data_IF_085640118691
#
_entry.id   IF_085640118691
#
_cell.length_a   1.000
_cell.length_b   1.000
_cell.length_c   1.000
_cell.angle_alpha   90.00
_cell.angle_beta   90.00
_cell.angle_gamma   90.00
#
_symmetry.space_group_name_H-M   'P 1'
#
loop_
_entity.id
_entity.type
_entity.pdbx_description
1 polymer ?
#
# COMPACT_ATOMS: atom_id res chain seq x y z
N UNK A 1 -24.67 -7.35 -9.04
CA UNK A 1 -24.97 -8.75 -9.66
C UNK A 1 -24.07 -9.65 -8.88
N UNK A 2 -24.45 -11.17 -8.68
CA UNK A 2 -23.57 -11.94 -8.07
C UNK A 2 -22.28 -12.53 -8.80
N UNK A 3 -21.85 -11.58 -9.69
CA UNK A 3 -20.74 -12.35 -10.22
C UNK A 3 -18.88 -11.65 -9.90
N UNK A 4 -19.27 -12.60 -8.71
CA UNK A 4 -17.96 -12.70 -7.63
C UNK A 4 -17.12 -13.34 -8.90
N UNK A 5 -16.74 -14.18 -9.60
CA UNK A 5 -15.46 -14.65 -10.11
C UNK A 5 -15.40 -13.99 -11.16
N UNK A 6 -16.25 -13.55 -12.19
CA UNK A 6 -16.20 -12.26 -12.80
C UNK A 6 -15.18 -11.25 -12.13
N UNK A 7 -15.75 -10.81 -11.36
CA UNK A 7 -14.78 -9.74 -10.44
C UNK A 7 -13.22 -9.94 -10.12
N UNK A 8 -12.93 -11.46 -10.03
CA UNK A 8 -11.90 -11.20 -9.49
C UNK A 8 -10.94 -11.98 -10.85
N UNK A 9 -12.13 -12.06 -12.10
CA UNK A 9 -10.75 -12.24 -13.20
C UNK A 9 -10.92 -10.95 -13.95
N UNK A 10 -11.84 -10.00 -13.38
CA UNK A 10 -11.42 -8.85 -14.18
C UNK A 10 -10.18 -8.48 -13.42
N UNK A 11 -10.50 -8.05 -12.20
CA UNK A 11 -8.81 -7.57 -11.25
C UNK A 11 -7.47 -8.34 -11.09
N UNK A 12 -7.76 -9.48 -11.45
CA UNK A 12 -6.64 -10.56 -12.21
C UNK A 12 -5.85 -10.29 -13.35
N UNK A 13 -6.68 -9.46 -14.18
CA UNK A 13 -6.64 -9.07 -15.80
C UNK A 13 -5.75 -7.62 -15.52
N UNK A 14 -6.36 -6.12 -14.84
CA UNK A 14 -5.82 -5.53 -14.51
C UNK A 14 -4.44 -5.64 -13.60
N UNK A 15 -4.36 -6.49 -13.04
CA UNK A 15 -2.80 -6.53 -12.20
C UNK A 15 -1.94 -7.41 -13.28
N UNK A 16 -2.41 -8.23 -14.37
CA UNK A 16 -1.64 -8.57 -15.40
C UNK A 16 -1.04 -7.49 -16.36
N UNK A 17 -2.19 -6.49 -16.90
CA UNK A 17 -2.20 -5.57 -17.89
C UNK A 17 -0.68 -4.86 -17.00
N UNK A 18 -1.00 -4.18 -15.82
CA UNK A 18 -0.25 -3.62 -15.05
C UNK A 18 1.26 -3.91 -15.03
N UNK A 19 1.59 -4.70 -14.31
CA UNK A 19 3.08 -5.67 -15.12
C UNK A 19 3.36 -5.78 -15.79
N UNK A 20 2.67 -5.88 -17.02
CA UNK A 20 2.95 -5.73 -18.26
C UNK A 20 3.60 -4.49 -19.10
N UNK A 21 2.89 -3.16 -18.59
CA UNK A 21 3.06 -1.99 -18.76
C UNK A 21 3.59 -1.21 -18.00
N UNK A 22 4.38 -1.43 -17.06
CA UNK A 22 4.97 -0.55 -15.98
C UNK A 22 5.75 0.51 -16.86
N UNK A 23 5.71 1.89 -16.14
CA UNK A 23 6.50 3.10 -16.60
C UNK A 23 7.75 2.90 -16.25
N UNK A 24 8.89 3.37 -16.72
CA UNK A 24 10.12 3.46 -16.05
C UNK A 24 10.05 4.76 -15.22
N UNK A 25 10.49 4.35 -13.75
CA UNK A 25 10.57 5.44 -12.78
C UNK A 25 9.33 5.28 -11.43
N UNK A 26 9.59 5.87 -10.72
CA UNK A 26 8.24 5.84 -10.23
C UNK A 26 6.89 5.90 -10.33
N UNK A 27 6.19 5.16 -10.30
CA UNK A 27 4.99 5.04 -10.86
C UNK A 27 3.52 4.82 -9.60
N UNK A 28 2.62 4.85 -9.68
CA UNK A 28 1.55 5.05 -8.88
C UNK A 28 1.00 3.76 -9.53
N UNK A 29 0.48 2.85 -8.39
CA UNK A 29 -0.73 1.69 -9.29
C UNK A 29 -2.53 1.80 -9.10
N UNK A 30 -2.40 1.67 -10.01
CA UNK A 30 -4.34 2.02 -9.88
C UNK A 30 -4.55 0.32 -8.86
N UNK A 31 -3.85 -1.07 -9.29
CA UNK A 31 -4.26 -1.58 -8.54
C UNK A 31 -5.19 -1.76 -7.27
N UNK A 32 -4.09 -1.08 -6.47
CA UNK A 32 -4.55 -0.95 -4.89
C UNK A 32 -5.92 -0.40 -5.25
N UNK A 33 -6.41 0.81 -5.86
CA UNK A 33 -7.56 1.23 -6.05
C UNK A 33 -9.05 -0.06 -6.36
N UNK A 34 -8.47 -0.89 -7.27
CA UNK A 34 -8.77 -1.55 -8.16
C UNK A 34 -9.80 -2.55 -7.36
N UNK A 35 -8.29 -3.07 -6.81
CA UNK A 35 -8.53 -4.55 -5.40
C UNK A 35 -9.49 -3.81 -4.43
N UNK A 36 -9.31 -2.53 -3.66
CA UNK A 36 -10.32 -2.32 -2.71
C UNK A 36 -11.74 -2.31 -3.11
N UNK A 37 -12.02 -1.47 -4.08
CA UNK A 37 -13.60 -1.55 -4.46
C UNK A 37 -13.69 -3.35 -4.89
N UNK A 38 -13.08 -3.85 -5.55
CA UNK A 38 -13.57 -5.34 -6.23
C UNK A 38 -13.85 -6.28 -4.87
N UNK A 39 -12.99 -6.10 -3.61
CA UNK A 39 -12.92 -6.94 -2.77
C UNK A 39 -14.22 -6.97 -2.01
N UNK A 40 -14.08 -5.14 -1.36
CA UNK A 40 -15.62 -4.69 -0.73
C UNK A 40 -16.43 -4.85 -1.43
N UNK A 41 -17.13 -4.77 -2.70
CA UNK A 41 -18.10 -4.76 -3.25
C UNK A 41 -18.45 -6.41 -3.53
N UNK A 42 -17.13 -7.10 -3.45
CA UNK A 42 -17.41 -8.54 -3.58
C UNK A 42 -18.24 -9.28 -2.17
N UNK A 43 -17.34 -8.68 -1.04
CA UNK A 43 -17.97 -9.02 0.55
C UNK A 43 -19.37 -8.37 0.75
N UNK A 44 -19.89 -7.42 0.21
CA UNK A 44 -20.78 -6.58 0.37
C UNK A 44 -22.21 -7.47 0.07
N UNK A 45 -21.87 -7.72 -1.26
CA UNK A 45 -22.42 -8.71 -1.94
C UNK A 45 -22.64 -10.19 -1.74
N UNK A 46 -21.82 -10.24 -0.74
CA UNK A 46 -21.76 -11.93 0.05
C UNK A 46 -22.51 -11.61 1.02
N UNK A 47 -22.13 -10.84 2.08
CA UNK A 47 -23.08 -10.51 3.17
C UNK A 47 -24.78 -10.06 2.47
N UNK A 48 -24.69 -9.42 1.96
CA UNK A 48 -26.26 -9.11 1.38
C UNK A 48 -27.04 -10.33 1.01
N UNK A 49 -26.30 -11.43 0.50
CA UNK A 49 -26.94 -12.55 -0.06
C UNK A 49 -26.82 -13.54 1.49
N UNK A 50 -26.09 -13.85 1.92
CA UNK A 50 -25.87 -14.72 2.93
C UNK A 50 -26.96 -14.90 3.30
N UNK A 51 -27.87 -13.33 4.19
CA UNK A 51 -28.54 -13.32 5.19
C UNK A 51 -30.06 -14.27 4.68
N UNK A 52 -30.29 -14.23 3.02
CA UNK A 52 -31.23 -15.16 2.63
C UNK A 52 -31.01 -16.86 2.77
N UNK A 53 -29.54 -17.54 2.97
CA UNK A 53 -29.21 -18.64 2.73
C UNK A 53 -29.76 -19.34 3.98
N UNK A 54 -29.96 -19.09 5.13
CA UNK A 54 -30.43 -19.87 6.78
C UNK A 54 -31.04 -18.44 7.27
N UNK A 55 -31.94 -19.39 8.34
CA UNK A 55 -32.26 -18.85 9.46
C UNK A 55 -31.47 -18.03 10.52
N UNK A 56 -31.92 -17.14 11.20
CA UNK A 56 -30.54 -16.35 12.17
C UNK A 56 -29.77 -16.74 12.79
N UNK A 57 -30.28 -17.78 13.28
CA UNK A 57 -29.07 -18.56 14.90
C UNK A 57 -28.22 -19.28 13.80
N UNK A 58 -28.10 -19.35 12.35
CA UNK A 58 -26.71 -20.45 12.26
C UNK A 58 -25.77 -19.34 11.11
N UNK A 59 -25.94 -17.93 10.97
CA UNK A 59 -25.13 -17.04 10.37
C UNK A 59 -24.10 -16.58 10.13
N UNK A 60 -23.38 -16.50 11.55
CA UNK A 60 -22.05 -15.88 11.94
C UNK A 60 -20.91 -16.84 11.49
N UNK A 61 -20.97 -18.17 11.80
CA UNK A 61 -19.83 -19.11 11.96
C UNK A 61 -19.93 -19.22 9.74
N UNK A 62 -21.13 -19.73 9.52
CA UNK A 62 -21.29 -19.75 8.02
C UNK A 62 -20.82 -18.70 7.33
N UNK A 63 -20.79 -17.45 7.53
CA UNK A 63 -20.68 -16.56 6.24
C UNK A 63 -19.26 -16.12 6.56
N UNK A 64 -18.15 -16.23 8.29
CA UNK A 64 -17.18 -16.69 8.06
C UNK A 64 -16.40 -17.55 7.37
N UNK A 65 -16.85 -18.95 7.10
CA UNK A 65 -16.74 -19.45 6.21
C UNK A 65 -16.46 -19.04 5.02
N UNK A 66 -17.49 -18.48 4.52
CA UNK A 66 -17.87 -18.22 3.05
C UNK A 66 -17.28 -16.44 2.85
N UNK A 67 -16.68 -16.26 3.67
CA UNK A 67 -15.99 -15.01 3.59
C UNK A 67 -14.63 -15.48 3.36
N UNK A 68 -13.73 -16.18 3.84
CA UNK A 68 -12.77 -17.64 3.64
C UNK A 68 -12.08 -17.68 2.35
N UNK A 69 -13.42 -18.52 1.58
CA UNK A 69 -13.17 -18.83 0.64
C UNK A 69 -13.15 -17.97 -0.88
N UNK A 70 -13.95 -16.56 -0.21
CA UNK A 70 -14.15 -15.41 -0.92
C UNK A 70 -12.29 -15.01 -1.24
N UNK A 71 -12.04 -15.13 0.10
CA UNK A 71 -10.59 -13.93 0.77
C UNK A 71 -9.34 -14.65 -0.23
N UNK A 72 -9.35 -15.88 -0.25
CA UNK A 72 -8.20 -16.76 -0.53
C UNK A 72 -7.63 -16.28 -1.42
N UNK A 73 -8.81 -16.38 -3.23
CA UNK A 73 -7.91 -15.85 -4.24
C UNK A 73 -7.64 -14.50 -4.69
N UNK A 74 -8.36 -13.43 -3.51
CA UNK A 74 -8.09 -12.15 -3.41
C UNK A 74 -6.54 -12.06 -2.45
N UNK A 75 -6.26 -12.66 -1.71
CA UNK A 75 -5.33 -12.74 -0.65
C UNK A 75 -3.98 -13.12 -1.63
N UNK A 76 -4.18 -14.28 -2.54
CA UNK A 76 -3.10 -14.13 -3.24
C UNK A 76 -2.69 -13.44 -4.26
N UNK A 77 -3.71 -12.75 -5.07
CA UNK A 77 -3.53 -11.60 -5.86
C UNK A 77 -2.46 -10.54 -5.08
N UNK A 78 -3.40 -9.95 -3.96
CA UNK A 78 -2.71 -8.91 -3.12
C UNK A 78 -1.23 -9.32 -3.05
N UNK A 79 -1.27 -10.65 -2.14
CA UNK A 79 0.46 -10.63 -2.14
C UNK A 79 1.42 -11.01 -3.43
N UNK A 80 0.68 -11.43 -4.51
CA UNK A 80 1.49 -11.23 -5.60
C UNK A 80 1.98 -9.63 -5.95
N UNK A 81 0.79 -8.53 -5.66
CA UNK A 81 1.49 -7.46 -5.82
C UNK A 81 2.19 -7.02 -5.24
N UNK A 82 1.71 -7.28 -3.97
CA UNK A 82 2.51 -6.02 -2.62
C UNK A 82 4.31 -6.47 -2.82
N UNK A 83 4.45 -7.84 -3.25
CA UNK A 83 6.15 -8.35 -3.47
C UNK A 83 6.33 -7.66 -4.47
N UNK A 84 5.73 -6.63 -5.56
CA UNK A 84 6.66 -6.58 -6.36
C UNK A 84 6.66 -4.29 -5.99
N UNK A 85 5.81 -4.13 -5.34
CA UNK A 85 5.35 -2.84 -5.22
C UNK A 85 6.31 -2.17 -4.04
N UNK A 86 7.02 -1.20 -4.33
CA UNK A 86 7.80 -0.36 -2.87
C UNK A 86 6.96 0.56 -2.26
N UNK A 87 7.03 0.56 -1.18
CA UNK A 87 5.71 1.06 -0.53
C UNK A 87 6.80 2.76 0.58
N UNK A 88 8.00 2.69 0.36
CA UNK A 88 9.21 3.87 1.00
C UNK A 88 10.30 3.81 0.21
N UNK A 89 11.22 4.84 0.06
CA UNK A 89 12.12 5.23 -0.10
C UNK A 89 13.00 4.03 0.29
N UNK A 90 12.24 3.74 1.62
CA UNK A 90 13.39 3.22 2.98
C UNK A 90 13.56 1.59 2.66
N UNK A 91 12.32 1.31 1.03
CA UNK A 91 11.83 0.03 0.89
C UNK A 91 13.20 -0.87 -0.34
N UNK A 92 14.17 0.36 -0.61
CA UNK A 92 14.75 0.66 -1.32
C UNK A 92 16.25 -0.56 -0.85
N UNK A 93 16.13 -0.38 0.13
CA UNK A 93 17.43 -0.69 1.17
C UNK A 93 16.84 -2.12 1.66
N UNK A 94 16.69 -3.25 0.86
CA UNK A 94 16.01 -4.56 1.03
C UNK A 94 17.81 -5.32 1.68
N UNK A 95 18.95 -5.53 0.55
CA UNK A 95 19.60 -5.99 1.34
C UNK A 95 20.51 -5.49 2.78
N UNK A 96 20.95 -6.30 3.54
CA UNK A 96 22.06 -6.20 4.16
C UNK A 96 22.78 -5.25 4.09
N UNK A 97 23.97 -5.49 2.76
CA UNK A 97 24.90 -5.31 2.19
C UNK A 97 25.09 -3.77 1.62
N UNK A 98 23.34 -3.60 0.91
CA UNK A 98 23.18 -2.15 0.53
C UNK A 98 23.32 -1.14 1.91
N UNK A 99 22.65 -1.83 2.86
CA UNK A 99 22.55 -0.81 4.19
C UNK A 99 23.65 -0.82 4.80
N UNK A 100 24.88 -2.11 4.95
CA UNK A 100 25.54 -1.82 5.71
C UNK A 100 26.64 -0.94 4.69
N UNK A 101 26.45 -0.87 3.22
CA UNK A 101 27.39 0.22 2.60
C UNK A 101 27.37 1.93 2.97
N UNK A 102 25.72 2.13 2.74
CA UNK A 102 25.04 3.28 3.25
C UNK A 102 25.29 3.68 4.68
N UNK A 103 25.47 3.19 5.31
CA UNK A 103 25.72 3.01 7.28
C UNK A 103 26.87 3.30 7.28
N UNK A 104 28.13 3.14 6.45
CA UNK A 104 29.25 3.58 6.16
C UNK A 104 29.51 4.24 5.30
N UNK A 105 28.93 4.36 4.52
CA UNK A 105 29.44 6.09 4.07
C UNK A 105 28.62 7.49 4.80
N UNK A 106 27.54 7.00 5.52
CA UNK A 106 27.23 8.38 6.24
C UNK A 106 28.14 8.79 7.93
N UNK A 107 28.21 7.08 7.93
CA UNK A 107 29.56 7.26 9.21
C UNK A 107 30.82 7.66 8.57
N UNK A 108 31.21 8.22 7.37
CA UNK A 108 32.21 8.14 7.18
C UNK A 108 32.59 9.63 6.91
N UNK A 109 31.53 10.14 6.10
CA UNK A 109 31.73 11.68 5.41
C UNK A 109 29.89 12.44 5.60
N UNK A 110 28.98 12.05 6.54
CA UNK A 110 28.01 12.30 7.20
C UNK A 110 28.76 14.07 8.20
N UNK A 111 29.36 13.38 8.87
CA UNK A 111 29.42 14.73 9.32
C UNK A 111 29.56 16.04 8.69
N UNK A 112 30.37 16.36 7.82
CA UNK A 112 29.90 17.26 6.76
C UNK A 112 29.28 17.54 5.52
N UNK A 113 27.84 16.44 5.31
CA UNK A 113 26.84 16.17 4.42
C UNK A 113 25.45 16.29 4.93
N UNK A 114 25.65 16.08 6.10
CA UNK A 114 24.27 15.77 6.70
C UNK A 114 24.08 16.19 7.88
N UNK A 115 24.35 17.68 7.94
CA UNK A 115 23.92 18.75 9.43
C UNK A 115 22.63 19.29 9.37
N UNK A 116 21.86 19.15 10.17
CA UNK A 116 20.03 19.59 10.13
C UNK A 116 20.02 20.70 9.65
N UNK A 117 20.83 21.75 9.49
CA UNK A 117 20.40 23.11 8.83
C UNK A 117 20.76 23.04 6.98
N UNK A 118 21.38 21.85 6.70
CA UNK A 118 21.84 21.69 5.24
C UNK A 118 20.66 20.97 4.97
N UNK A 119 19.83 20.12 5.82
CA UNK A 119 18.69 19.01 5.34
C UNK A 119 17.30 19.60 5.36
N UNK A 120 17.03 20.79 5.36
CA UNK A 120 15.53 21.78 4.77
C UNK A 120 15.09 21.02 3.50
N UNK A 121 13.56 20.36 3.80
CA UNK A 121 12.94 20.04 2.82
C UNK A 121 12.78 20.54 1.38
N UNK A 122 13.64 21.81 1.55
CA UNK A 122 13.87 22.55 -0.07
C UNK A 122 14.74 22.48 -0.28
N UNK A 123 15.80 22.41 0.36
CA UNK A 123 17.18 22.31 -0.25
C UNK A 123 17.17 20.98 -0.71
N UNK A 124 16.54 19.41 0.07
CA UNK A 124 17.18 18.16 -0.11
C UNK A 124 16.39 17.83 -1.29
N UNK A 125 14.86 18.57 -1.89
CA UNK A 125 14.11 18.51 -3.04
C UNK A 125 15.07 19.25 -3.92
N UNK A 126 15.63 20.22 -3.94
CA UNK A 126 16.24 20.64 -5.07
C UNK A 126 17.33 20.21 -5.17
N UNK A 127 18.31 19.33 -4.31
CA UNK A 127 19.26 18.66 -5.03
C UNK A 127 18.66 17.75 -5.97
N UNK A 128 17.57 16.57 -4.90
CA UNK A 128 17.30 15.36 -6.02
C UNK A 128 16.92 15.78 -6.99
N UNK A 129 16.00 16.91 -7.66
CA UNK A 129 15.62 17.50 -8.65
C UNK A 129 16.52 17.53 -9.56
N UNK A 130 17.97 17.84 -9.29
CA UNK A 130 18.64 18.95 -10.38
C UNK A 130 20.23 17.41 -10.76
N UNK A 131 19.47 16.68 -9.37
CA UNK A 131 20.59 15.47 -9.47
C UNK A 131 21.80 15.57 -8.69
N UNK A 132 22.48 14.25 -7.89
CA UNK A 132 23.43 14.29 -6.63
C UNK A 132 24.59 14.79 -7.64
N UNK A 133 24.85 14.35 -8.53
CA UNK A 133 26.03 14.98 -9.62
C UNK A 133 25.94 16.46 -9.50
N UNK A 134 25.19 17.00 -9.99
CA UNK A 134 25.14 18.32 -9.81
C UNK A 134 25.83 18.92 -8.71
N UNK A 135 25.27 18.39 -7.49
CA UNK A 135 25.09 18.45 -6.19
C UNK A 135 26.78 18.51 -5.49
N UNK A 136 27.71 17.58 -6.10
CA UNK A 136 28.66 17.24 -5.63
C UNK A 136 29.80 17.95 -6.90
N UNK A 137 29.15 18.28 -7.82
CA UNK A 137 30.20 19.83 -8.28
C UNK A 137 29.78 21.07 -7.70
N UNK A 138 28.42 20.97 -7.01
CA UNK A 138 28.59 22.51 -6.20
C UNK A 138 29.56 22.68 -5.48
N UNK A 139 29.36 21.13 -4.50
CA UNK A 139 30.07 21.63 -3.32
C UNK A 139 31.62 21.55 -3.77
N UNK A 140 32.21 20.73 -4.69
CA UNK A 140 33.38 20.84 -5.21
C UNK A 140 33.79 22.53 -5.25
N UNK A 141 33.11 23.80 -6.13
CA UNK A 141 33.27 24.82 -6.32
C UNK A 141 33.12 25.82 -5.21
N UNK A 142 32.31 25.04 -4.21
CA UNK A 142 31.58 26.27 -2.61
C UNK A 142 32.62 25.66 -1.71
N UNK A 143 33.11 24.61 -1.47
CA UNK A 143 34.02 24.31 -0.27
C UNK A 143 34.90 25.45 0.31
N UNK A 144 35.21 25.29 1.44
CA UNK A 144 36.07 26.32 2.03
C UNK A 144 37.67 25.50 1.79
N UNK A 145 38.61 26.20 1.09
CA UNK A 145 39.71 25.38 0.91
C UNK A 145 40.43 25.12 2.50
N UNK A 146 40.27 26.01 3.62
CA UNK A 146 40.94 25.59 5.02
C UNK A 146 39.94 24.69 5.62
N UNK A 147 38.99 24.01 5.15
CA UNK A 147 38.11 23.10 5.67
C UNK A 147 37.59 21.66 4.49
N UNK A 148 38.48 21.14 3.74
CA UNK A 148 38.04 20.81 2.63
C UNK A 148 37.03 19.64 2.91
N UNK A 149 35.72 19.05 2.40
CA UNK A 149 35.00 17.85 2.70
C UNK A 149 35.87 16.62 2.57
N UNK A 150 35.47 15.70 3.41
CA UNK A 150 36.52 14.96 3.03
C UNK A 150 36.17 13.64 2.26
N UNK A 151 34.84 14.03 1.79
CA UNK A 151 33.74 12.87 0.70
C UNK A 151 34.64 13.69 -0.25
N UNK A 152 34.85 14.98 -0.73
CA UNK A 152 35.65 15.39 -2.24
C UNK A 152 37.37 14.78 -2.42
N UNK A 153 37.60 14.79 -0.96
CA UNK A 153 39.36 14.31 -0.82
C UNK A 153 39.25 13.19 -1.60
N UNK A 154 38.30 12.09 -0.33
CA UNK A 154 38.37 10.49 -0.83
C UNK A 154 38.41 10.28 -2.41
N UNK A 155 36.96 11.21 -3.32
CA UNK A 155 36.79 11.28 -4.27
C UNK A 155 38.38 11.52 -5.51
N UNK A 156 38.78 12.83 -5.06
CA UNK A 156 39.77 13.33 -6.11
C UNK A 156 40.99 12.00 -5.80
N UNK A 157 41.42 11.30 -4.76
CA UNK A 157 41.92 10.55 -4.74
C UNK A 157 41.58 8.90 -5.13
N UNK A 158 41.03 8.81 -5.68
CA UNK A 158 40.13 7.53 -5.86
C UNK A 158 39.84 6.49 -4.79
N UNK A 159 39.93 6.72 -3.62
CA UNK A 159 39.65 6.15 -2.50
C UNK A 159 38.75 5.70 -2.16
N UNK A 160 37.46 6.46 -3.25
CA UNK A 160 36.21 5.75 -3.09
C UNK A 160 35.64 6.07 -4.49
N UNK A 161 34.25 5.82 -4.64
CA UNK A 161 33.94 5.40 -5.83
C UNK A 161 32.63 6.57 -6.06
N UNK A 162 33.07 7.42 -7.14
CA UNK A 162 31.89 8.24 -7.37
C UNK A 162 30.18 7.89 -7.68
N UNK A 163 30.29 6.87 -8.20
CA UNK A 163 28.58 6.30 -8.68
C UNK A 163 28.21 5.67 -6.92
N UNK A 164 29.01 5.08 -6.23
CA UNK A 164 28.37 4.82 -5.36
C UNK A 164 28.02 5.80 -4.28
N UNK A 165 28.94 6.70 -3.89
CA UNK A 165 28.83 8.52 -3.47
C UNK A 165 27.38 8.83 -4.12
N UNK A 166 27.31 8.86 -4.90
CA UNK A 166 25.93 9.73 -5.94
C UNK A 166 24.61 8.17 -5.59
N UNK A 167 24.65 7.45 -5.53
CA UNK A 167 23.85 6.35 -4.87
C UNK A 167 23.09 6.35 -3.53
N UNK A 168 24.47 6.77 -2.70
CA UNK A 168 24.22 6.51 -1.44
C UNK A 168 23.74 8.02 -1.00
N UNK A 169 24.21 9.28 -1.34
CA UNK A 169 23.45 10.21 -1.26
C UNK A 169 21.83 10.70 -1.39
N UNK A 170 22.00 9.96 -2.71
CA UNK A 170 20.42 9.96 -3.48
C UNK A 170 19.40 9.13 -2.67
N UNK A 171 19.60 8.27 -2.08
CA UNK A 171 18.79 7.37 -1.18
C UNK A 171 18.70 7.99 0.02
N UNK A 172 19.66 8.37 0.71
CA UNK A 172 19.69 8.96 1.63
C UNK A 172 18.68 10.06 1.71
N UNK A 173 19.18 11.17 0.69
CA UNK A 173 18.09 12.32 0.16
C UNK A 173 16.45 11.76 0.09
N UNK A 174 16.70 11.04 -0.74
CA UNK A 174 15.25 10.04 -0.89
C UNK A 174 14.49 9.91 0.42
N UNK A 175 14.78 8.99 1.69
CA UNK A 175 14.61 8.68 2.82
C UNK A 175 13.83 9.65 3.31
N UNK A 176 14.98 11.04 3.57
CA UNK A 176 14.65 12.52 4.10
C UNK A 176 13.31 12.70 3.25
N UNK A 177 13.68 13.15 2.69
CA UNK A 177 12.14 13.69 1.30
C UNK A 177 10.98 12.85 2.38
N UNK A 178 11.25 11.72 2.01
CA UNK A 178 10.20 10.68 1.95
C UNK A 178 9.74 10.47 3.60
N UNK A 179 10.41 10.71 4.63
CA UNK A 179 10.04 10.47 5.67
C UNK A 179 10.57 12.06 6.85
N UNK A 180 10.06 12.85 5.72
CA UNK A 180 10.18 14.41 6.38
C UNK A 180 9.93 14.79 8.28
N UNK A 181 8.63 14.44 8.07
CA UNK A 181 8.32 14.24 9.94
C UNK A 181 8.55 13.47 10.97
N UNK A 182 9.34 12.20 10.21
CA UNK A 182 10.14 11.49 11.36
C UNK A 182 11.88 11.67 11.42
N UNK A 183 12.35 12.90 10.16
CA UNK A 183 13.43 13.22 10.54
C UNK A 183 12.85 14.81 11.34
N UNK A 184 12.21 15.55 11.19
CA UNK A 184 11.94 16.45 12.19
C UNK A 184 11.94 16.31 13.98
N UNK A 185 11.16 15.08 13.67
CA UNK A 185 10.96 14.99 15.28
C UNK A 185 12.50 14.11 15.88
N UNK A 186 13.20 13.62 14.93
CA UNK A 186 14.55 13.03 14.83
C UNK A 186 15.28 14.55 15.58
N UNK A 187 15.52 15.47 14.67
CA UNK A 187 16.16 16.49 14.98
C UNK A 187 15.76 17.42 16.44
N UNK A 188 14.47 17.01 16.97
CA UNK A 188 13.82 17.96 17.84
C UNK A 188 14.09 17.07 19.12
N UNK A 189 13.84 16.10 19.28
CA UNK A 189 14.25 14.69 20.70
C UNK A 189 14.87 14.04 20.94
N UNK A 190 16.50 14.36 20.09
CA UNK A 190 17.50 13.55 20.28
C UNK A 190 18.75 14.52 19.66
N UNK A 191 19.78 14.11 20.67
CA UNK A 191 21.03 14.70 20.75
C UNK A 191 22.03 14.14 19.45
N UNK A 192 21.80 12.95 19.45
CA UNK A 192 22.49 12.37 18.34
C UNK A 192 22.53 13.39 16.68
N UNK A 193 21.02 14.20 16.31
CA UNK A 193 20.74 14.80 15.78
C UNK A 193 21.55 15.79 15.34
N UNK A 194 22.84 16.46 16.11
CA UNK A 194 23.71 17.16 16.11
C UNK A 194 24.72 16.70 15.39
N UNK A 195 25.15 15.41 14.94
CA UNK A 195 25.69 14.75 14.29
C UNK A 195 25.24 14.27 12.93
N UNK A 196 25.82 14.84 11.61
CA UNK A 196 25.25 14.36 10.54
C UNK A 196 25.74 12.82 10.57
N UNK A 197 26.69 12.21 11.02
CA UNK A 197 27.40 11.10 11.02
C UNK A 197 26.50 10.13 11.50
N UNK A 198 25.47 10.58 12.87
CA UNK A 198 24.43 9.57 13.65
C UNK A 198 23.48 9.29 12.65
N UNK A 199 23.15 10.47 11.77
CA UNK A 199 21.86 10.04 11.03
C UNK A 199 21.19 8.15 10.42
N UNK A 200 22.68 7.46 10.19
CA UNK A 200 22.10 5.94 10.32
C UNK A 200 21.60 5.76 11.27
N UNK A 201 21.42 5.80 12.40
CA UNK A 201 20.69 5.54 13.32
C UNK A 201 19.18 5.91 12.75
N UNK A 202 19.19 7.11 12.32
CA UNK A 202 17.73 7.27 12.12
C UNK A 202 17.10 6.28 11.59
N UNK A 203 18.03 6.11 10.03
CA UNK A 203 17.73 5.37 8.75
C UNK A 203 17.10 3.56 9.52
N UNK A 204 17.81 3.52 10.40
CA UNK A 204 18.01 1.95 11.26
C UNK A 204 16.14 2.22 12.02
N UNK A 205 15.94 3.15 12.72
CA UNK A 205 14.69 3.49 12.86
C UNK A 205 13.40 3.23 11.76
N UNK A 206 13.62 3.64 11.13
CA UNK A 206 13.06 3.75 9.97
C UNK A 206 13.08 2.64 8.99
N UNK A 207 14.07 1.89 9.01
CA UNK A 207 13.50 0.67 8.19
C UNK A 207 13.12 -0.53 9.51
N UNK A 208 12.70 -0.52 10.76
CA UNK A 208 11.83 -1.11 11.27
C UNK A 208 10.46 -0.46 11.36
N UNK A 209 10.08 0.49 10.96
CA UNK A 209 8.66 1.07 10.56
C UNK A 209 8.34 0.84 9.36
N UNK A 210 9.09 0.46 8.05
CA UNK A 210 8.72 0.70 7.34
C UNK A 210 8.37 -1.50 6.83
N UNK A 211 9.57 -1.85 7.90
CA UNK A 211 8.97 -3.75 8.00
C UNK A 211 7.71 -3.85 8.56
N UNK A 212 7.29 -3.30 9.53
CA UNK A 212 6.24 -3.09 10.23
C UNK A 212 5.22 -2.67 9.38
N UNK A 213 5.42 -1.33 8.43
CA UNK A 213 4.09 -1.35 7.61
C UNK A 213 3.98 -2.26 6.18
N UNK A 214 5.25 -2.67 5.43
CA UNK A 214 5.29 -4.02 4.85
C UNK A 214 3.98 -5.10 5.03
N UNK A 215 4.25 -5.42 6.70
CA UNK A 215 3.23 -5.90 7.64
C UNK A 215 1.55 -5.85 7.20
N UNK A 216 1.60 -4.89 7.81
CA UNK A 216 0.45 -4.07 7.87
C UNK A 216 -0.13 -3.95 6.64
N UNK A 217 0.70 -3.87 5.22
CA UNK A 217 0.20 -3.94 4.08
C UNK A 217 0.11 -5.60 3.63
N UNK A 218 0.16 -6.40 3.94
CA UNK A 218 0.04 -7.91 3.49
C UNK A 218 -1.44 -8.18 4.22
N UNK A 219 -2.06 -7.66 5.09
CA UNK A 219 -2.68 -7.80 6.01
C UNK A 219 -4.48 -6.40 5.36
N UNK A 220 -4.22 -6.18 4.41
CA UNK A 220 -4.71 -4.92 4.27
C UNK A 220 -6.02 -5.62 4.17
N UNK A 221 -5.89 -6.84 2.79
CA UNK A 221 -7.15 -7.58 2.60
C UNK A 221 -8.38 -8.04 3.87
N UNK A 222 -7.30 -8.84 5.05
CA UNK A 222 -8.33 -8.75 5.95
C UNK A 222 -9.09 -7.50 7.07
N UNK A 223 -8.27 -6.63 6.87
CA UNK A 223 -8.53 -5.13 7.22
C UNK A 223 -10.15 -4.99 6.50
N UNK A 224 -9.73 -5.03 5.42
CA UNK A 224 -11.27 -4.86 4.47
C UNK A 224 -12.33 -5.87 4.75
N UNK A 225 -12.12 -7.04 5.38
CA UNK A 225 -12.85 -8.04 5.63
C UNK A 225 -13.59 -7.64 6.65
N UNK A 226 -13.00 -6.90 7.87
CA UNK A 226 -13.31 -6.51 8.84
C UNK A 226 -14.40 -5.42 8.83
N UNK A 227 -13.64 -4.45 7.97
CA UNK A 227 -14.15 -2.66 7.34
C UNK A 227 -16.02 -3.53 7.07
N UNK A 228 -16.15 -4.25 6.25
CA UNK A 228 -17.36 -4.73 5.45
C UNK A 228 -18.59 -5.43 6.30
N UNK A 229 -18.09 -6.29 7.26
CA UNK A 229 -18.44 -6.67 8.49
C UNK A 229 -18.93 -5.68 9.49
N UNK A 230 -18.13 -4.84 9.65
CA UNK A 230 -18.61 -3.40 11.16
C UNK A 230 -19.67 -2.69 10.06
N UNK A 231 -19.33 -2.03 8.77
CA UNK A 231 -20.53 -1.29 7.52
C UNK A 231 -21.71 -2.20 7.74
N UNK A 232 -21.96 -3.46 7.14
CA UNK A 232 -23.15 -3.82 7.79
C UNK A 232 -23.83 -4.27 8.94
N UNK A 233 -22.92 -3.80 10.04
CA UNK A 233 -23.38 -3.83 11.46
C UNK A 233 -23.64 -5.47 11.83
N UNK A 234 -23.11 -6.38 11.81
CA UNK A 234 -22.50 -7.86 12.17
C UNK A 234 -21.40 -7.74 12.70
N UNK A 235 -21.87 -7.25 14.19
CA UNK A 235 -21.25 -6.89 15.08
C UNK A 235 -20.34 -8.25 15.78
N UNK A 236 -21.16 -9.56 16.31
CA UNK A 236 -20.75 -11.26 16.33
C UNK A 236 -19.64 -11.30 15.55
N UNK A 237 -19.61 -11.11 14.20
CA UNK A 237 -18.90 -11.54 13.01
C UNK A 237 -17.80 -10.67 13.00
N UNK A 238 -17.51 -9.24 13.08
CA UNK A 238 -16.54 -8.58 13.51
C UNK A 238 -15.92 -9.14 15.01
N UNK A 239 -16.25 -9.05 15.72
CA UNK A 239 -15.68 -9.10 17.09
C UNK A 239 -15.24 -10.75 16.88
N UNK A 240 -15.55 -11.61 16.22
CA UNK A 240 -14.88 -12.98 16.06
C UNK A 240 -13.74 -12.99 14.87
N UNK A 241 -14.04 -11.99 14.14
CA UNK A 241 -12.93 -12.05 13.25
C UNK A 241 -11.53 -10.93 13.82
N UNK A 242 -12.08 -10.12 14.29
CA UNK A 242 -11.31 -9.27 15.30
C UNK A 242 -10.14 -10.10 16.24
N UNK A 243 -10.79 -10.80 17.28
CA UNK A 243 -10.23 -11.77 18.16
C UNK A 243 -9.32 -12.73 16.91
N UNK A 244 -9.87 -13.30 16.21
CA UNK A 244 -8.98 -14.06 14.99
C UNK A 244 -7.54 -13.25 14.72
N UNK A 245 -7.94 -12.09 14.15
CA UNK A 245 -7.06 -10.78 13.76
C UNK A 245 -5.81 -10.62 14.71
N UNK A 246 -6.25 -10.38 15.81
CA UNK A 246 -5.34 -10.06 16.94
C UNK A 246 -4.27 -11.68 16.94
N UNK A 247 -4.84 -12.64 17.48
CA UNK A 247 -4.44 -13.61 17.61
C UNK A 247 -3.36 -14.09 16.53
N UNK A 248 -4.10 -13.96 15.37
CA UNK A 248 -2.60 -14.43 14.46
C UNK A 248 -1.50 -13.14 14.20
N UNK A 249 -1.68 -11.90 14.61
CA UNK A 249 -0.83 -11.38 14.13
C UNK A 249 0.05 -10.83 15.90
N UNK A 250 -0.29 -11.12 16.76
CA UNK A 250 0.21 -10.69 17.87
C UNK A 250 1.91 -11.08 18.25
N UNK A 251 2.54 -12.07 17.49
CA UNK A 251 3.43 -12.73 17.23
C UNK A 251 4.35 -11.76 16.38
N UNK A 252 3.94 -11.51 15.21
CA UNK A 252 4.94 -10.23 14.17
C UNK A 252 4.71 -8.77 14.86
N UNK A 253 3.84 -9.10 15.80
CA UNK A 253 3.45 -7.23 16.30
C UNK A 253 4.28 -6.95 17.42
N UNK A 254 4.87 -8.42 18.35
CA UNK A 254 5.29 -8.30 19.42
C UNK A 254 7.34 -8.41 18.98
N UNK A 255 7.02 -8.91 17.72
CA UNK A 255 8.75 -9.05 17.10
C UNK A 255 9.50 -7.95 16.93
N UNK A 256 8.44 -6.91 15.99
CA UNK A 256 8.04 -5.47 16.21
C UNK A 256 8.96 -4.72 17.34
N UNK A 257 8.31 -4.54 18.43
CA UNK A 257 8.19 -4.39 19.49
C UNK A 257 9.56 -4.86 20.01
N UNK A 258 10.09 -5.92 20.02
CA UNK A 258 11.06 -6.42 20.57
C UNK A 258 12.11 -5.72 19.82
N UNK A 259 12.29 -5.49 18.49
CA UNK A 259 13.78 -4.99 17.94
C UNK A 259 13.47 -3.58 18.13
N UNK A 260 11.94 -2.63 18.64
CA UNK A 260 12.00 -1.29 18.60
C UNK A 260 12.94 -1.21 19.82
N UNK A 261 12.79 -2.16 20.83
CA UNK A 261 13.39 -2.21 22.19
C UNK A 261 14.95 -2.00 22.17
N UNK A 262 15.04 -3.22 20.84
CA UNK A 262 16.69 -3.05 21.00
C UNK A 262 17.35 -1.95 20.26
N UNK A 263 16.70 -1.29 19.10
CA UNK A 263 17.20 -0.04 18.43
C UNK A 263 17.29 0.89 19.69
N UNK A 264 16.29 1.45 20.46
CA UNK A 264 15.98 2.21 21.62
C UNK A 264 17.41 2.05 22.63
N UNK A 265 17.71 0.43 23.11
CA UNK A 265 18.88 0.58 23.81
C UNK A 265 20.05 0.73 23.07
N UNK A 266 20.21 0.36 22.03
CA UNK A 266 21.29 -0.15 21.16
C UNK A 266 22.05 1.48 20.85
N UNK A 267 20.91 2.70 20.40
CA UNK A 267 21.09 3.99 20.03
C UNK A 267 20.86 5.00 21.14
N UNK A 268 20.40 4.96 22.51
CA UNK A 268 20.08 5.80 23.01
C UNK A 268 19.05 6.61 23.51
N UNK A 269 18.38 6.07 22.03
CA UNK A 269 17.57 7.43 20.97
C UNK A 269 15.38 6.13 21.26
N UNK A 270 15.04 7.57 21.44
CA UNK A 270 13.33 6.93 21.10
C UNK A 270 13.36 8.11 20.19
N UNK A 271 12.08 7.24 19.29
CA UNK A 271 11.52 7.62 18.70
C UNK A 271 9.99 7.92 18.61
N UNK A 272 9.07 8.66 19.75
CA UNK A 272 7.71 8.65 20.09
C UNK A 272 6.46 7.95 18.81
N UNK A 273 6.62 8.63 17.94
CA UNK A 273 5.87 8.44 16.83
C UNK A 273 6.49 7.03 15.93
N UNK A 274 6.91 6.91 15.88
CA UNK A 274 7.54 5.15 15.65
C UNK A 274 6.86 4.21 16.49
N UNK A 275 7.51 4.68 17.99
CA UNK A 275 6.59 3.64 19.46
C UNK A 275 5.27 3.96 19.42
N UNK A 276 4.55 4.58 18.98
CA UNK A 276 2.95 5.11 18.84
C UNK A 276 2.66 3.82 17.43
N UNK A 277 2.82 4.22 16.73
CA UNK A 277 2.39 3.75 15.67
C UNK A 277 3.32 1.94 15.18
N UNK A 278 3.91 1.21 16.24
CA UNK A 278 4.09 0.14 16.10
C UNK A 278 3.56 -0.75 17.61
N UNK A 279 2.94 0.35 18.33
CA UNK A 279 2.02 -0.17 19.39
C UNK A 279 0.42 -0.51 19.25
N UNK A 280 0.50 -0.06 18.03
CA UNK A 280 -0.65 -0.38 17.70
C UNK A 280 -1.07 -1.81 17.17
N UNK A 281 0.03 -2.68 16.88
CA UNK A 281 -0.31 -4.05 16.96
C UNK A 281 -1.27 -4.41 16.04
N UNK A 282 -1.77 -4.07 14.33
CA UNK A 282 -2.14 -4.28 13.87
C UNK A 282 -3.69 -4.01 13.97
N UNK A 283 -3.83 -3.59 15.29
CA UNK A 283 -5.48 -4.15 15.82
C UNK A 283 -6.35 -2.43 15.79
N UNK A 284 -5.18 -1.47 15.50
CA UNK A 284 -5.65 -0.08 16.55
C UNK A 284 -6.27 0.24 14.75
N UNK A 285 -6.05 -0.03 13.55
CA UNK A 285 -6.91 0.37 12.11
C UNK A 285 -8.15 -0.32 12.46
N UNK A 286 -8.94 -1.62 12.94
CA UNK A 286 -9.85 -2.01 13.11
C UNK A 286 -10.98 -1.22 13.84
N UNK A 287 -10.27 -0.52 15.15
CA UNK A 287 -11.29 0.74 16.09
C UNK A 287 -11.43 1.70 14.88
N UNK A 288 -10.42 1.64 13.86
CA UNK A 288 -11.23 3.20 12.83
C UNK A 288 -12.21 2.52 12.09
N UNK A 289 -12.38 1.32 11.68
CA UNK A 289 -13.63 0.56 11.39
C UNK A 289 -14.97 0.45 11.59
N UNK A 290 -14.14 0.58 13.14
CA UNK A 290 -15.64 0.41 13.86
C UNK A 290 -16.25 1.87 13.97
N UNK A 291 -15.32 2.95 14.40
CA UNK A 291 -15.63 4.36 14.25
C UNK A 291 -16.41 4.28 13.35
N UNK A 292 -15.90 4.47 12.13
CA UNK A 292 -16.70 4.69 10.68
C UNK A 292 -17.71 3.89 9.89
N UNK A 293 -17.67 2.86 10.81
CA UNK A 293 -19.41 2.05 10.19
C UNK A 293 -20.24 2.74 11.24
N UNK A 294 -20.84 3.78 12.18
CA UNK A 294 -20.98 4.02 13.32
C UNK A 294 -21.96 5.24 12.39
N UNK A 295 -21.18 5.85 11.62
CA UNK A 295 -21.25 7.54 10.81
C UNK A 295 -22.27 7.25 10.21
N UNK A 296 -22.62 6.78 9.67
CA UNK A 296 -23.77 6.72 8.61
C UNK A 296 -25.40 6.78 9.39
N UNK A 297 -25.46 5.58 10.46
CA UNK A 297 -26.48 5.25 11.42
C UNK A 297 -26.74 6.73 12.08
N UNK A 298 -25.41 7.09 12.62
CA UNK A 298 -25.32 8.40 13.78
C UNK A 298 -26.42 9.67 13.05
N UNK A 299 -25.73 9.69 11.55
CA UNK A 299 -26.23 10.64 10.68
C UNK A 299 -28.00 10.44 10.40
N UNK A 300 -27.96 9.55 10.26
CA UNK A 300 -29.52 9.28 9.98
C UNK A 300 -30.82 9.24 10.92
N UNK A 301 -30.00 8.92 11.78
CA UNK A 301 -30.60 8.87 13.58
C UNK A 301 -30.82 10.83 13.80
N UNK A 302 -29.92 11.42 13.64
CA UNK A 302 -29.71 13.00 13.68
C UNK A 302 -31.02 13.42 12.68
N UNK A 303 -31.03 13.36 11.52
CA UNK A 303 -31.35 13.83 10.89
C UNK A 303 -33.05 13.50 10.83
N UNK A 304 -33.60 12.34 11.62
CA UNK A 304 -34.85 11.56 11.82
C UNK A 304 -35.21 12.96 13.18
N UNK A 305 -34.41 13.04 13.79
CA UNK A 305 -34.62 13.94 15.23
C UNK A 305 -34.21 12.96 16.37
N UNK A 306 -34.12 11.88 16.01
CA UNK A 306 -33.70 10.72 17.40
C UNK A 306 -32.77 11.58 18.04
N UNK A 307 -33.51 11.85 19.42
CA UNK A 307 -32.56 12.32 20.60
C UNK A 307 -31.60 11.80 21.48
N UNK A 308 -32.20 10.19 21.25
CA UNK A 308 -30.78 9.22 22.00
C UNK A 308 -30.69 8.14 21.01
N UNK A 309 -30.00 8.28 20.31
CA UNK A 309 -29.34 8.04 19.29
C UNK A 309 -27.96 6.63 20.14
N UNK A 310 -28.66 5.41 19.94
CA UNK A 310 -28.01 4.48 20.67
C UNK A 310 -26.52 4.06 19.73
N UNK A 311 -26.44 4.26 18.14
CA UNK A 311 -25.07 4.39 17.93
C UNK A 311 -24.57 5.57 17.32
N UNK A 312 -24.97 7.05 18.31
CA UNK A 312 -23.63 8.17 18.42
C UNK A 312 -23.35 7.84 19.65
N UNK A 313 -24.15 7.12 20.85
CA UNK A 313 -23.54 6.99 21.87
C UNK A 313 -22.52 5.88 21.94
N UNK A 314 -22.52 4.95 21.29
CA UNK A 314 -21.23 4.31 20.80
C UNK A 314 -20.03 4.82 19.67
N UNK A 315 -20.56 5.39 18.90
CA UNK A 315 -19.56 6.07 18.04
C UNK A 315 -18.82 7.00 18.79
N UNK A 316 -19.19 7.91 19.93
CA UNK A 316 -18.67 9.05 21.17
C UNK A 316 -17.61 7.84 21.87
N UNK A 317 -18.44 6.47 22.21
CA UNK A 317 -17.59 5.61 22.92
C UNK A 317 -16.66 4.86 22.85
N UNK A 318 -16.31 4.53 21.42
CA UNK A 318 -15.45 3.84 20.24
C UNK A 318 -14.33 5.38 20.11
N UNK A 319 -15.18 6.49 19.53
CA UNK A 319 -13.91 7.51 19.78
C UNK A 319 -12.94 7.90 20.83
N UNK A 320 -13.41 8.02 22.21
CA UNK A 320 -13.33 8.32 23.44
C UNK A 320 -12.16 6.79 23.93
N UNK A 321 -12.61 5.98 23.99
CA UNK A 321 -11.29 5.00 24.17
C UNK A 321 -9.85 4.64 22.61
N UNK A 322 -10.35 4.79 21.74
CA UNK A 322 -9.30 5.44 20.78
C UNK A 322 -8.74 6.51 20.95
N UNK A 323 -8.67 7.73 21.59
CA UNK A 323 -8.19 8.83 21.81
C UNK A 323 -7.21 8.83 23.15
N UNK A 324 -7.53 7.76 23.99
CA UNK A 324 -6.47 7.47 25.18
C UNK A 324 -5.56 6.96 24.81
N UNK A 325 -5.00 6.58 23.46
CA UNK A 325 -3.48 5.81 23.56
C UNK A 325 -3.09 5.92 21.87
N UNK A 326 -3.94 6.74 21.44
CA UNK A 326 -3.84 7.54 20.06
C UNK A 326 -3.92 9.16 19.79
N UNK A 327 -2.39 9.61 19.47
CA UNK A 327 -2.28 10.68 20.12
C UNK A 327 -1.31 11.02 18.43
N UNK A 328 -2.02 12.16 17.71
CA UNK A 328 -1.69 12.41 15.99
C UNK A 328 -0.02 12.82 16.54
N UNK A 329 0.89 13.27 15.07
CA UNK A 329 2.19 13.56 14.89
C UNK A 329 1.80 14.79 15.16
N UNK A 330 0.80 15.94 15.28
CA UNK A 330 0.71 17.19 16.19
C UNK A 330 0.51 18.22 14.87
N UNK A 331 1.32 17.89 13.59
CA UNK A 331 1.63 18.36 12.28
C UNK A 331 0.98 18.17 11.07
N UNK A 332 -0.14 17.23 10.91
CA UNK A 332 -1.34 16.96 10.26
C UNK A 332 -2.39 16.34 10.52
N UNK A 333 -3.39 16.71 10.17
CA UNK A 333 -4.74 15.67 10.67
C UNK A 333 -4.36 14.39 10.20
N UNK A 334 -4.43 13.72 11.21
CA UNK A 334 -4.58 12.17 10.96
C UNK A 334 -5.82 11.39 10.03
N UNK A 335 -5.56 10.89 8.95
CA UNK A 335 -6.00 10.03 8.08
C UNK A 335 -7.80 9.70 8.39
N UNK A 336 -7.71 9.02 9.69
CA UNK A 336 -9.03 8.58 10.66
C UNK A 336 -10.26 10.15 10.07
N UNK A 337 -9.96 10.80 10.79
CA UNK A 337 -10.31 11.93 10.39
C UNK A 337 -10.81 12.69 9.41
N UNK A 338 -9.95 12.46 8.42
CA UNK A 338 -9.91 12.86 6.92
C UNK A 338 -11.46 11.76 6.39
N UNK A 339 -11.20 10.38 6.63
CA UNK A 339 -12.08 9.60 6.58
C UNK A 339 -13.44 10.06 6.75
N UNK A 340 -13.77 10.01 8.53
CA UNK A 340 -14.87 10.43 9.13
C UNK A 340 -15.21 11.70 8.40
N UNK A 341 -14.83 12.73 7.86
CA UNK A 341 -15.43 14.10 7.52
C UNK A 341 -15.96 13.55 6.05
N UNK A 342 -14.98 12.85 5.34
CA UNK A 342 -15.57 12.30 3.81
C UNK A 342 -16.90 11.06 4.30
N UNK A 343 -17.05 10.76 5.10
CA UNK A 343 -17.80 9.48 5.60
C UNK A 343 -19.62 10.54 6.01
N UNK A 344 -18.92 11.35 6.60
CA UNK A 344 -19.68 12.59 7.22
C UNK A 344 -20.59 12.94 6.34
N UNK A 345 -19.65 13.67 5.33
CA UNK A 345 -20.42 14.01 3.99
C UNK A 345 -21.51 13.59 2.83
N UNK A 346 -20.84 12.67 3.10
CA UNK A 346 -21.12 11.26 2.20
C UNK A 346 -23.21 10.80 2.89
N UNK A 347 -23.11 10.70 3.84
CA UNK A 347 -24.25 10.56 4.67
C UNK A 347 -24.92 11.55 4.28
N UNK A 348 -24.31 13.11 4.75
CA UNK A 348 -24.86 13.93 5.05
C UNK A 348 -25.33 14.32 3.49
N UNK A 349 -24.89 14.10 2.18
CA UNK A 349 -25.84 14.37 0.82
C UNK A 349 -27.19 13.49 1.26
N UNK A 350 -28.31 14.42 0.69
CA UNK A 350 -29.12 14.26 0.07
C UNK A 350 -29.38 13.58 -1.02
N UNK A 351 -30.15 12.79 -1.28
CA UNK A 351 -30.62 11.87 -3.11
C UNK A 351 -30.61 13.35 -3.65
N UNK A 352 -29.21 14.13 -3.94
CA UNK A 352 -29.54 15.52 -5.14
C UNK A 352 -29.59 14.69 -5.92
N UNK A 353 -30.03 14.65 -7.07
CA UNK A 353 -30.49 13.81 -8.49
C UNK A 353 -29.50 15.40 -9.33
N UNK A 354 -27.93 15.42 -9.00
CA UNK A 354 -27.16 16.56 -9.17
C UNK A 354 -25.74 16.19 -9.82
N UNK A 355 -25.83 16.26 -10.69
CA UNK A 355 -24.16 16.07 -12.11
C UNK A 355 -23.60 14.93 -11.92
N UNK A 356 -23.86 14.12 -12.98
CA UNK A 356 -23.22 12.44 -12.75
C UNK A 356 -21.68 13.20 -13.04
N UNK A 357 -20.78 13.11 -11.71
CA UNK A 357 -19.60 12.89 -11.41
C UNK A 357 -19.12 11.89 -12.82
N UNK A 358 -17.74 11.81 -13.35
CA UNK A 358 -17.13 10.96 -14.37
C UNK A 358 -17.63 9.54 -14.18
N UNK A 359 -17.41 9.07 -12.59
CA UNK A 359 -17.94 7.78 -11.89
C UNK A 359 -19.85 8.15 -12.52
N UNK A 360 -20.45 7.63 -13.14
CA UNK A 360 -21.93 7.23 -13.12
C UNK A 360 -22.14 6.14 -12.56
N UNK A 361 -22.44 6.41 -10.80
CA UNK A 361 -22.82 4.94 -10.63
C UNK A 361 -24.15 4.81 -10.93
N UNK A 362 -24.06 3.41 -11.63
CA UNK A 362 -25.33 2.94 -12.03
C UNK A 362 -25.79 2.01 -10.84
N UNK A 363 -27.34 2.33 -10.39
CA UNK A 363 -27.91 2.05 -9.45
C UNK A 363 -28.27 0.66 -10.07
N UNK A 364 -27.70 -0.20 -10.23
CA UNK A 364 -28.42 -1.70 -10.54
C UNK A 364 -29.37 -2.47 -9.29
N UNK A 365 -30.42 -2.72 -9.42
CA UNK A 365 -30.67 -3.43 -8.05
C UNK A 365 -30.10 -4.95 -7.95
N UNK A 366 -29.57 -5.03 -6.81
CA UNK A 366 -28.72 -5.96 -6.38
C UNK A 366 -29.33 -7.51 -6.47
N UNK A 367 -28.50 -8.73 -7.11
CA UNK A 367 -29.24 -9.68 -7.22
C UNK A 367 -28.57 -10.70 -6.54
N UNK A 368 -29.24 -11.21 -5.12
CA UNK A 368 -28.96 -11.37 -4.28
C UNK A 368 -28.55 -13.14 -4.77
N UNK A 369 -27.19 -13.83 -4.29
CA UNK A 369 -26.38 -14.98 -4.81
C UNK A 369 -27.11 -15.96 -4.20
N UNK A 370 -27.34 -17.68 -4.62
CA UNK A 370 -27.92 -18.35 -3.67
C UNK A 370 -26.61 -19.15 -3.26
N UNK A 371 -27.17 -19.70 -2.22
CA UNK A 371 -26.21 -20.97 -1.18
C UNK A 371 -25.15 -21.62 -2.70
N UNK A 372 -25.99 -22.08 -3.49
CA UNK A 372 -25.69 -23.49 -4.51
C UNK A 372 -25.07 -22.88 -5.64
N UNK A 373 -25.50 -21.23 -6.16
CA UNK A 373 -24.27 -20.41 -6.95
C UNK A 373 -23.30 -20.35 -6.09
N UNK A 374 -23.10 -19.36 -4.88
CA UNK A 374 -21.83 -18.80 -4.46
C UNK A 374 -21.36 -21.05 -4.14
N UNK A 375 -21.45 -21.72 -3.82
CA UNK A 375 -20.87 -23.40 -3.77
C UNK A 375 -20.37 -23.01 -5.29
N UNK A 376 -21.04 -23.10 -6.21
CA UNK A 376 -20.62 -23.23 -7.81
C UNK A 376 -19.41 -22.86 -8.29
N UNK A 377 -19.58 -20.74 -7.91
CA UNK A 377 -18.67 -20.29 -8.39
C UNK A 377 -17.06 -20.23 -7.13
N UNK A 378 -17.33 -20.39 -6.44
CA UNK A 378 -15.76 -21.13 -5.07
C UNK A 378 -15.58 -22.18 -5.86
N UNK A 379 -16.43 -23.67 -6.20
CA UNK A 379 -15.46 -24.64 -6.53
C UNK A 379 -14.68 -24.23 -7.96
N UNK A 380 -15.17 -23.17 -8.90
CA UNK A 380 -14.56 -22.78 -10.08
C UNK A 380 -13.74 -21.69 -10.33
N UNK A 381 -13.61 -20.85 -9.16
CA UNK A 381 -12.80 -19.81 -9.46
C UNK A 381 -11.53 -18.92 -10.11
N UNK A 382 -10.82 -20.40 -10.50
CA UNK A 382 -9.82 -20.17 -11.43
C UNK A 382 -9.75 -20.26 -12.66
N UNK A 383 -10.83 -21.43 -12.99
CA UNK A 383 -11.14 -21.76 -13.71
C UNK A 383 -11.51 -20.71 -15.49
N UNK A 384 -10.76 -20.61 -16.16
CA UNK A 384 -11.34 -19.13 -17.43
C UNK A 384 -12.82 -19.32 -17.63
N UNK A 385 -12.80 -17.56 -18.06
CA UNK A 385 -14.55 -17.68 -18.24
C UNK A 385 -14.42 -17.98 -19.58
N UNK A 386 -13.44 -17.98 -20.67
CA UNK A 386 -13.70 -18.42 -21.74
C UNK A 386 -14.24 -19.49 -21.77
N UNK A 387 -14.92 -20.14 -22.54
CA UNK A 387 -15.25 -21.70 -23.29
C UNK A 387 -14.36 -21.90 -24.02
N UNK A 388 -14.09 -23.16 -23.27
CA UNK A 388 -12.73 -23.70 -24.50
C UNK A 388 -13.38 -24.16 -25.62
N UNK A 389 -14.34 -24.23 -25.91
CA UNK A 389 -15.09 -24.43 -27.35
C UNK A 389 -14.97 -23.24 -28.62
N UNK A 390 -14.57 -21.89 -27.81
CA UNK A 390 -14.68 -20.79 -28.68
C UNK A 390 -13.24 -20.54 -29.47
N UNK A 391 -12.59 -21.20 -28.77
CA UNK A 391 -11.00 -20.92 -28.90
C UNK A 391 -10.52 -21.89 -30.54
N UNK A 392 -11.49 -23.31 -30.67
CA UNK A 392 -11.75 -23.93 -31.60
C UNK A 392 -12.29 -23.58 -32.63
N UNK A 393 -13.04 -22.99 -32.42
CA UNK A 393 -13.94 -22.06 -34.09
C UNK A 393 -12.98 -20.85 -34.79
N UNK A 394 -11.53 -20.37 -33.98
CA UNK A 394 -11.48 -19.34 -34.72
C UNK A 394 -9.64 -19.99 -35.55
N UNK A 395 -9.66 -21.37 -35.16
CA UNK A 395 -8.44 -21.83 -35.84
C UNK A 395 -8.66 -22.58 -37.31
N UNK A 396 -10.19 -22.63 -37.91
CA UNK A 396 -10.62 -23.09 -39.00
C UNK A 396 -10.90 -22.24 -40.00
N UNK A 397 -10.34 -21.09 -40.23
CA UNK A 397 -10.66 -20.32 -41.00
C UNK A 397 -9.64 -19.68 -41.71
N UNK A 398 -8.42 -20.45 -42.33
CA UNK A 398 -7.20 -19.99 -42.82
C UNK A 398 -6.95 -21.49 -43.80
N UNK A 399 -7.64 -21.58 -45.00
CA UNK A 399 -7.68 -22.41 -45.58
C UNK A 399 -8.89 -22.90 -47.18
N UNK A 400 -8.89 -22.18 -47.89
CA UNK A 400 -8.53 -22.70 -49.07
C UNK A 400 -9.41 -21.58 -50.53
N UNK A 401 -8.47 -21.21 -50.78
CA UNK A 401 -8.53 -20.67 -52.61
C UNK A 401 -7.43 -21.05 -53.17
N UNK A 402 -7.57 -22.52 -53.60
CA UNK A 402 -7.45 -22.57 -55.53
C UNK A 402 -6.28 -21.63 -55.69
N UNK A 403 -5.16 -22.43 -56.30
CA UNK A 403 -4.37 -22.36 -57.54
C UNK A 403 -5.28 -22.94 -58.41
N UNK A 404 -4.68 -21.80 -60.08
CA UNK A 404 -4.69 -23.19 -61.28
C UNK A 404 -3.31 -22.97 -61.96
N UNK A 405 -2.52 -23.42 -61.98
CA UNK A 405 -1.92 -23.87 -63.52
C UNK A 405 -1.36 -22.42 -64.33
N UNK A 406 -0.17 -22.27 -64.97
CA UNK A 406 0.54 -23.02 -65.76
C UNK A 406 1.89 -21.84 -66.21
N UNK A 407 2.73 -22.46 -66.57
CA UNK A 407 4.11 -22.11 -67.35
C UNK A 407 4.48 -20.88 -67.64
N UNK A 408 5.65 -20.58 -68.00
CA UNK A 408 6.43 -21.17 -68.99
C UNK A 408 8.46 -20.70 -68.51
N UNK A 409 9.04 -20.89 -69.05
CA UNK A 409 11.10 -21.12 -69.05
C UNK A 409 11.31 -19.97 -69.64
N UNK A 410 12.47 -19.58 -68.60
CA UNK A 410 13.61 -19.45 -68.88
C UNK A 410 14.16 -17.93 -67.66
N UNK A 411 15.75 -19.16 -67.65
CA UNK A 411 17.37 -19.21 -68.29
C UNK A 411 17.60 -18.34 -67.98
N UNK A 412 18.95 -18.82 -66.82
CA UNK A 412 20.54 -18.19 -66.33
C UNK A 412 20.86 -17.13 -65.94
N UNK A 413 21.77 -17.29 -65.30
CA UNK A 413 22.38 -16.32 -64.35
C UNK A 413 22.89 -15.30 -64.68
N UNK A 414 23.20 -13.83 -63.67
CA UNK A 414 25.06 -13.58 -63.78
C UNK A 414 25.58 -12.83 -62.52
N UNK A 415 26.93 -13.22 -62.59
CA UNK A 415 27.77 -12.83 -61.66
C UNK A 415 28.17 -11.61 -60.91
N UNK A 416 28.95 -12.01 -60.09
CA UNK A 416 29.77 -11.62 -59.32
C UNK A 416 29.92 -10.00 -58.01
N UNK A 417 30.12 -10.12 -57.07
CA UNK A 417 31.57 -9.73 -56.27
C UNK A 417 31.68 -8.11 -56.56
N UNK A 418 31.65 -7.61 -55.18
CA UNK A 418 32.61 -6.21 -54.70
C UNK A 418 31.90 -5.14 -55.18
N UNK A 419 31.96 -4.13 -53.83
CA UNK A 419 32.56 -4.10 -52.67
C UNK A 419 31.61 -3.54 -51.62
#
# INVERSE_FOLDING_TARGET
>A
MGLLRETWHLLATAFRMERKWRPQGQAITEFDRLFEIALTSTLDSLVGSAGAWHGPDVFTEELIEAIGKVLDPYQWLWSEHSRTMRISAVDGLRSDDEWQDMADFIRSYGADLFHASQLTLGNVRAILHNGVDWYLEYLEEEQDPLRPIKLLEDLDRGLYDRERAVWCLEQTYSIIVDRFDRFLEYNTTTTQSDYGEMLFSLLDFLRLEVRYDRDAWNLTPLTLVHNSLARNQLTEASEIWEATFEMQTADIAEQHLEDLERLQKQYGMRMPTITDHLNERFVKPLDVNRILALVKQSVEDARQGVKDSEAFTKLRAEVNDYLKDSWGSGVDVPNWLRQMDREISEASRTNYVGRPTAEAELELPPVPISLADFQSQTKTWKTSLIDPYRRRGRKKSRGNSTDPDTSESTDEPDSSDAD
#
